data_IF_631005201320
#
_entry.id   IF_631005201320
#
_cell.length_a   1.000
_cell.length_b   1.000
_cell.length_c   1.000
_cell.angle_alpha   90.00
_cell.angle_beta   90.00
_cell.angle_gamma   90.00
#
_symmetry.space_group_name_H-M   'P 1'
#
loop_
_entity.id
_entity.type
_entity.pdbx_description
1 polymer ?
#
# COMPACT_ATOMS: atom_id res chain seq x y z
N UNK A 1 -14.20 29.56 -3.68
CA UNK A 1 -15.52 29.24 -4.23
C UNK A 1 -16.73 27.93 -3.00
N UNK A 2 -17.80 28.12 -2.89
CA UNK A 2 -18.56 27.77 -1.79
C UNK A 2 -19.19 26.26 -2.59
N UNK A 3 -18.01 25.28 -1.97
CA UNK A 3 -18.19 23.81 -2.92
C UNK A 3 -19.37 22.72 -1.92
N UNK A 4 -19.93 22.00 -2.39
CA UNK A 4 -21.35 21.60 -1.83
C UNK A 4 -20.35 20.46 -1.06
N UNK A 5 -20.68 20.07 0.09
CA UNK A 5 -20.03 19.22 1.11
C UNK A 5 -20.66 17.88 1.69
N UNK A 6 -20.41 17.12 1.39
CA UNK A 6 -21.25 15.72 2.02
C UNK A 6 -19.85 14.95 2.79
N UNK A 7 -20.30 14.66 4.36
CA UNK A 7 -19.69 14.26 4.86
C UNK A 7 -20.00 12.45 4.50
N UNK A 8 -19.03 11.87 4.82
CA UNK A 8 -19.53 10.46 4.71
C UNK A 8 -18.54 9.47 5.94
N UNK A 9 -19.68 9.65 7.27
CA UNK A 9 -19.24 9.63 8.29
C UNK A 9 -19.00 7.60 8.15
N UNK A 10 -17.80 7.59 8.22
CA UNK A 10 -16.95 6.10 7.76
C UNK A 10 -16.67 5.66 9.43
N UNK A 11 -17.58 4.35 10.17
CA UNK A 11 -17.43 4.32 11.41
C UNK A 11 -15.98 3.32 11.67
N UNK A 12 -15.48 3.50 12.31
CA UNK A 12 -14.09 2.83 13.05
C UNK A 12 -14.42 1.33 13.95
N UNK A 13 -15.44 0.90 14.23
CA UNK A 13 -15.44 -0.45 14.85
C UNK A 13 -16.55 -0.95 13.82
N UNK A 14 -15.81 -1.40 12.16
CA UNK A 14 -16.14 -1.65 11.64
C UNK A 14 -16.33 -3.60 11.14
N UNK A 15 -15.91 -4.18 12.21
CA UNK A 15 -16.59 -5.48 12.57
C UNK A 15 -17.71 -5.35 13.56
N UNK A 16 -18.63 -4.54 13.91
CA UNK A 16 -19.76 -4.71 14.06
C UNK A 16 -20.14 -4.74 12.83
N UNK A 17 -21.59 -5.81 12.62
CA UNK A 17 -22.40 -5.98 11.96
C UNK A 17 -23.84 -4.71 11.98
N UNK A 18 -24.02 -4.18 12.78
CA UNK A 18 -24.85 -3.48 13.12
C UNK A 18 -24.26 -1.87 12.28
N UNK A 19 -23.02 -1.89 12.58
CA UNK A 19 -21.99 -0.53 11.95
C UNK A 19 -21.91 -0.74 10.40
N UNK A 20 -22.27 -1.83 9.86
CA UNK A 20 -22.16 -2.27 8.46
C UNK A 20 -23.95 -1.59 7.26
N UNK A 21 -24.88 -1.89 8.76
CA UNK A 21 -26.28 -1.39 7.60
C UNK A 21 -25.90 0.17 8.08
N UNK A 22 -25.77 1.39 8.71
CA UNK A 22 -25.38 1.98 9.02
C UNK A 22 -24.46 2.69 7.78
N UNK A 23 -23.54 2.47 7.52
CA UNK A 23 -22.62 2.49 6.23
C UNK A 23 -22.79 2.26 4.86
N UNK A 24 -23.70 1.21 4.91
CA UNK A 24 -24.62 1.21 3.86
C UNK A 24 -25.55 2.39 3.57
N UNK A 25 -26.51 3.02 4.62
CA UNK A 25 -27.41 3.73 4.92
C UNK A 25 -26.47 5.42 3.95
N UNK A 26 -25.27 5.35 4.39
CA UNK A 26 -23.85 6.67 4.27
C UNK A 26 -24.27 7.18 2.72
N UNK A 27 -23.82 5.38 2.16
CA UNK A 27 -23.30 5.58 0.99
C UNK A 27 -24.43 5.86 -0.14
N UNK A 28 -25.68 5.70 -0.04
CA UNK A 28 -26.85 5.87 -0.81
C UNK A 28 -26.89 7.52 -0.40
N UNK A 29 -26.68 7.43 0.93
CA UNK A 29 -27.11 9.15 0.70
C UNK A 29 -26.04 10.34 0.31
N UNK A 30 -24.81 9.63 0.30
CA UNK A 30 -23.69 10.40 -1.15
C UNK A 30 -24.21 10.15 -2.05
N UNK A 31 -24.76 9.12 -2.42
CA UNK A 31 -25.33 9.06 -3.57
C UNK A 31 -26.28 9.80 -4.53
N UNK A 32 -27.20 10.17 -3.63
CA UNK A 32 -28.47 11.18 -3.57
C UNK A 32 -27.84 12.56 -3.42
N UNK A 33 -26.47 12.74 -2.78
CA UNK A 33 -26.17 14.11 -2.85
C UNK A 33 -25.65 14.35 -4.16
N UNK A 34 -24.88 13.40 -4.53
CA UNK A 34 -24.18 13.39 -6.16
C UNK A 34 -25.37 13.98 -7.37
N UNK A 35 -26.48 13.15 -6.91
CA UNK A 35 -27.88 12.84 -8.46
C UNK A 35 -28.04 15.04 -8.20
N UNK A 36 -28.13 15.07 -6.70
CA UNK A 36 -28.59 17.24 -6.42
C UNK A 36 -27.62 17.69 -7.07
N UNK A 37 -26.18 17.62 -6.67
CA UNK A 37 -25.76 18.58 -7.54
C UNK A 37 -25.02 18.11 -8.94
N UNK A 38 -25.10 16.93 -9.42
CA UNK A 38 -24.80 17.02 -10.52
C UNK A 38 -26.22 16.67 -11.37
N UNK A 39 -27.39 16.73 -11.42
CA UNK A 39 -28.57 16.29 -11.99
C UNK A 39 -28.27 15.09 -13.01
N UNK A 40 -27.57 14.20 -12.72
CA UNK A 40 -27.00 12.86 -13.29
C UNK A 40 -27.55 11.83 -12.46
N UNK A 41 -28.67 10.87 -12.99
CA UNK A 41 -29.46 9.80 -10.84
C UNK A 41 -28.46 9.03 -11.85
N UNK A 42 -28.10 8.64 -10.14
CA UNK A 42 -27.77 6.90 -10.60
C UNK A 42 -27.99 5.85 -11.52
N UNK A 43 -27.07 4.98 -11.80
CA UNK A 43 -27.42 4.19 -13.18
C UNK A 43 -26.74 2.59 -12.60
N UNK A 44 -27.77 1.69 -12.21
CA UNK A 44 -27.40 0.58 -11.47
C UNK A 44 -25.92 -0.29 -12.67
N UNK A 45 -26.38 -0.12 -13.68
CA UNK A 45 -26.06 -1.21 -15.08
C UNK A 45 -24.67 -0.29 -15.63
N UNK A 46 -24.10 1.03 -15.04
CA UNK A 46 -22.86 2.04 -15.08
C UNK A 46 -21.85 1.17 -14.23
N UNK A 47 -22.90 1.47 -12.70
CA UNK A 47 -21.83 0.64 -11.19
C UNK A 47 -21.48 -0.28 -11.51
N UNK A 48 -22.43 -1.75 -12.42
CA UNK A 48 -21.87 -3.07 -12.49
C UNK A 48 -20.27 -2.84 -13.09
N UNK A 49 -20.93 -2.76 -15.01
CA UNK A 49 -19.77 -2.34 -15.22
C UNK A 49 -18.74 -1.66 -14.80
N UNK A 50 -18.73 -0.58 -13.83
CA UNK A 50 -17.29 -0.24 -13.49
C UNK A 50 -16.73 -0.60 -12.69
N UNK A 51 -17.55 -1.53 -11.43
CA UNK A 51 -17.51 -2.56 -10.42
C UNK A 51 -16.62 -3.77 -10.85
N UNK A 52 -16.98 -4.10 -12.39
CA UNK A 52 -16.33 -5.87 -12.53
C UNK A 52 -14.64 -5.04 -13.35
N UNK A 53 -14.68 -4.11 -13.94
CA UNK A 53 -13.32 -3.31 -14.17
C UNK A 53 -12.18 -3.03 -12.99
N UNK A 54 -13.01 -2.53 -12.30
CA UNK A 54 -12.26 -2.54 -10.66
C UNK A 54 -11.91 -4.07 -10.42
N UNK A 55 -12.89 -5.00 -10.03
CA UNK A 55 -12.55 -6.47 -9.68
C UNK A 55 -11.15 -7.19 -10.84
N UNK A 56 -11.89 -7.27 -11.89
CA UNK A 56 -10.70 -7.59 -12.88
C UNK A 56 -8.94 -6.76 -12.65
N UNK A 57 -9.76 -5.63 -12.62
CA UNK A 57 -8.14 -4.99 -11.58
C UNK A 57 -7.25 -5.55 -10.33
N UNK A 58 -8.33 -5.70 -9.43
CA UNK A 58 -8.01 -6.58 -8.73
C UNK A 58 -7.39 -8.19 -8.52
N UNK A 59 -7.98 -8.78 -9.48
CA UNK A 59 -7.55 -9.81 -9.77
C UNK A 59 -6.37 -9.99 -10.35
N UNK A 60 -5.82 -9.39 -11.23
CA UNK A 60 -4.43 -9.06 -11.84
C UNK A 60 -4.08 -8.67 -10.64
N UNK A 61 -3.79 -7.18 -9.41
CA UNK A 61 -3.08 -7.27 -8.30
C UNK A 61 -3.00 -8.35 -7.83
N UNK A 62 -4.31 -9.55 -7.56
CA UNK A 62 -3.77 -11.01 -6.51
C UNK A 62 -2.91 -11.45 -7.39
N UNK A 63 -3.17 -12.42 -8.83
CA UNK A 63 -1.70 -12.64 -9.58
C UNK A 63 -0.43 -12.29 -9.49
N UNK A 64 -0.53 -10.58 -9.41
CA UNK A 64 0.79 -10.47 -9.18
C UNK A 64 1.99 -10.63 -7.45
N UNK A 65 0.69 -10.58 -6.84
CA UNK A 65 1.13 -10.32 -5.79
C UNK A 65 1.81 -12.20 -5.47
N UNK A 66 0.80 -13.09 -5.97
CA UNK A 66 1.06 -14.53 -6.16
C UNK A 66 2.64 -14.92 -6.48
N UNK A 67 2.65 -14.41 -7.59
CA UNK A 67 3.97 -14.50 -8.45
C UNK A 67 5.26 -13.59 -7.27
N UNK A 68 4.87 -12.63 -6.97
CA UNK A 68 5.82 -12.42 -5.89
C UNK A 68 6.12 -12.88 -4.75
N UNK A 69 4.59 -13.55 -3.83
CA UNK A 69 4.91 -14.26 -3.09
C UNK A 69 5.80 -15.83 -3.03
N UNK A 70 5.89 -16.45 -4.20
CA UNK A 70 6.23 -18.27 -4.88
C UNK A 70 7.43 -17.87 -5.54
N UNK A 71 7.62 -16.75 -6.05
CA UNK A 71 9.17 -16.72 -7.00
C UNK A 71 10.13 -15.78 -6.53
N UNK A 72 11.38 -15.34 -7.60
CA UNK A 72 12.34 -14.54 -6.69
C UNK A 72 11.76 -13.59 -8.50
N UNK A 73 11.32 -14.43 -9.36
CA UNK A 73 10.90 -13.53 -10.65
C UNK A 73 10.37 -12.59 -11.27
N UNK A 74 10.06 -11.67 -10.09
CA UNK A 74 8.77 -10.66 -10.00
C UNK A 74 9.60 -9.55 -10.51
N UNK A 75 9.15 -9.07 -11.49
CA UNK A 75 9.61 -7.47 -12.32
C UNK A 75 9.53 -6.40 -11.75
N UNK A 76 8.33 -6.47 -10.38
CA UNK A 76 7.81 -5.13 -10.04
C UNK A 76 8.56 -4.54 -8.77
N UNK A 77 9.21 -3.75 -8.76
CA UNK A 77 9.78 -3.27 -7.78
C UNK A 77 8.65 -2.65 -7.05
N UNK A 78 9.11 -2.05 -5.43
CA UNK A 78 7.97 -1.71 -4.70
C UNK A 78 7.49 -0.40 -4.97
N UNK A 79 8.17 0.56 -5.35
CA UNK A 79 7.54 2.27 -5.99
C UNK A 79 6.73 1.78 -6.83
N UNK A 80 6.61 1.49 -7.84
CA UNK A 80 5.88 1.19 -9.39
C UNK A 80 4.57 0.15 -8.64
N UNK A 81 4.68 -0.59 -7.80
CA UNK A 81 3.59 -0.95 -7.65
C UNK A 81 2.51 -0.28 -6.32
N UNK A 82 2.98 0.21 -5.29
CA UNK A 82 2.92 1.34 -4.46
C UNK A 82 1.69 2.46 -5.20
N UNK A 83 2.68 3.11 -5.95
CA UNK A 83 2.29 4.47 -7.07
C UNK A 83 0.96 4.16 -7.63
N UNK A 84 1.35 2.92 -8.58
CA UNK A 84 0.11 2.29 -9.10
C UNK A 84 -1.30 2.17 -8.62
N UNK A 85 -0.93 0.99 -7.50
CA UNK A 85 -2.53 1.31 -6.56
C UNK A 85 -2.59 2.54 -6.04
N UNK A 86 -1.90 3.48 -5.48
CA UNK A 86 -2.12 4.51 -4.81
C UNK A 86 -3.36 5.91 -5.77
N UNK A 87 -2.80 5.56 -7.12
CA UNK A 87 -3.42 6.28 -7.93
C UNK A 87 -4.30 5.47 -8.77
N UNK A 88 -4.34 4.50 -8.86
CA UNK A 88 -5.69 3.76 -9.87
C UNK A 88 -6.71 3.68 -8.69
N UNK A 89 -6.53 3.71 -7.37
CA UNK A 89 -7.92 3.49 -6.52
C UNK A 89 -8.24 5.14 -6.13
N UNK A 90 -7.58 6.11 -6.44
CA UNK A 90 -7.81 7.62 -6.47
C UNK A 90 -8.35 8.12 -7.01
N UNK A 91 -7.79 8.28 -8.62
CA UNK A 91 -8.45 8.64 -9.74
C UNK A 91 -9.43 7.58 -10.20
N UNK A 92 -9.82 6.58 -9.89
CA UNK A 92 -11.14 5.33 -10.50
C UNK A 92 -10.47 4.71 -11.54
N UNK A 93 -11.02 3.68 -11.94
CA UNK A 93 -10.46 3.21 -12.77
C UNK A 93 -11.90 3.56 -14.54
N UNK A 94 -12.23 4.47 -14.42
CA UNK A 94 -12.83 5.02 -15.47
C UNK A 94 -11.96 5.53 -17.05
N UNK A 95 -11.07 5.17 -16.71
CA UNK A 95 -9.63 5.32 -18.01
C UNK A 95 -9.21 4.02 -17.93
N UNK A 96 -9.20 3.22 -19.57
CA UNK A 96 -8.06 2.77 -19.56
C UNK A 96 -7.02 2.45 -19.61
N UNK A 97 -6.16 3.30 -19.13
CA UNK A 97 -5.14 3.14 -18.99
C UNK A 97 -4.31 2.25 -17.66
N UNK A 98 -4.94 2.31 -17.15
CA UNK A 98 -4.63 1.08 -15.77
C UNK A 98 -4.82 -0.07 -16.25
N UNK A 99 -6.05 -0.28 -17.31
CA UNK A 99 -5.89 -2.00 -18.01
C UNK A 99 -4.85 -2.22 -19.07
N UNK A 100 -4.70 -1.33 -19.70
CA UNK A 100 -3.03 -1.26 -20.56
C UNK A 100 -2.22 -1.29 -19.69
N UNK A 101 -2.02 -0.70 -18.52
CA UNK A 101 -0.54 -0.64 -17.82
C UNK A 101 -0.62 -2.03 -17.17
N UNK A 102 -1.33 -2.89 -17.03
CA UNK A 102 -1.96 -4.14 -15.92
C UNK A 102 -1.23 -5.60 -17.17
N UNK A 103 -1.64 -4.92 -18.15
CA UNK A 103 -1.63 -6.06 -19.05
C UNK A 103 -0.62 -5.91 -19.95
N UNK A 104 0.51 -4.75 -20.20
CA UNK A 104 1.64 -4.61 -20.32
C UNK A 104 2.95 -5.27 -19.50
N UNK A 105 2.66 -5.09 -17.90
CA UNK A 105 3.30 -5.32 -16.87
C UNK A 105 3.35 -6.69 -16.88
N UNK A 106 1.99 -7.42 -16.94
CA UNK A 106 1.68 -9.24 -16.74
C UNK A 106 2.32 -9.69 -17.73
N UNK A 107 2.47 -9.30 -19.15
CA UNK A 107 3.48 -9.81 -20.29
C UNK A 107 4.81 -9.51 -19.57
N UNK A 108 5.26 -8.83 -19.32
CA UNK A 108 6.98 -8.27 -18.81
C UNK A 108 6.93 -9.74 -17.41
N UNK A 109 6.34 -9.84 -16.43
CA UNK A 109 6.14 -10.71 -15.44
C UNK A 109 5.84 -12.19 -16.11
N UNK A 110 4.86 -12.76 -16.84
CA UNK A 110 4.88 -14.14 -17.49
C UNK A 110 6.43 -14.23 -18.18
N UNK A 111 6.76 -13.52 -18.67
CA UNK A 111 8.48 -13.62 -19.82
C UNK A 111 9.56 -13.78 -18.61
N UNK A 112 9.31 -12.80 -17.46
CA UNK A 112 10.38 -13.50 -15.94
C UNK A 112 10.09 -14.75 -15.63
N UNK A 113 8.72 -15.32 -15.55
CA UNK A 113 8.59 -16.54 -14.76
C UNK A 113 8.91 -17.50 -15.77
N UNK A 114 8.82 -17.57 -17.04
CA UNK A 114 9.04 -18.66 -17.82
C UNK A 114 10.15 -18.56 -18.36
N UNK A 115 10.83 -17.79 -18.37
CA UNK A 115 12.60 -17.35 -18.72
C UNK A 115 13.40 -18.04 -17.31
N UNK A 116 12.86 -17.69 -16.30
CA UNK A 116 13.40 -17.89 -14.85
C UNK A 116 14.58 -16.59 -14.82
N UNK A 117 14.18 -15.23 -15.30
CA UNK A 117 14.79 -14.20 -14.63
C UNK A 117 14.73 -13.45 -13.56
N UNK A 118 15.77 -13.72 -12.86
CA UNK A 118 15.92 -12.73 -11.77
C UNK A 118 15.88 -11.48 -11.58
N UNK A 119 14.70 -10.46 -11.49
CA UNK A 119 15.26 -8.80 -11.99
C UNK A 119 15.92 -8.25 -10.54
N UNK A 120 16.05 -8.73 -9.85
CA UNK A 120 16.37 -8.64 -8.75
C UNK A 120 17.61 -9.51 -7.61
N UNK A 121 19.09 -9.85 -8.77
CA UNK A 121 19.45 -11.13 -8.18
C UNK A 121 20.76 -10.79 -7.17
N UNK A 122 20.95 -9.52 -6.49
CA UNK A 122 21.02 -8.70 -5.67
C UNK A 122 20.58 -9.02 -4.17
N UNK A 123 19.24 -9.37 -4.11
CA UNK A 123 18.48 -9.30 -3.04
C UNK A 123 19.37 -10.14 -2.00
N UNK A 124 19.60 -9.45 -0.88
CA UNK A 124 19.87 -9.81 0.54
C UNK A 124 18.65 -10.25 1.02
N UNK A 125 17.46 -9.20 1.95
CA UNK A 125 16.76 -9.00 2.38
C UNK A 125 15.12 -8.57 1.51
N UNK A 126 14.42 -9.70 1.79
CA UNK A 126 12.44 -9.22 1.54
C UNK A 126 12.13 -8.54 2.32
N UNK A 127 12.21 -6.91 1.68
CA UNK A 127 11.47 -5.90 2.85
C UNK A 127 9.72 -6.22 2.52
N UNK A 128 9.22 -6.14 3.61
CA UNK A 128 7.82 -5.16 3.40
C UNK A 128 7.73 -4.39 4.48
N UNK A 129 7.32 -3.06 3.43
CA UNK A 129 7.29 -1.74 3.96
C UNK A 129 5.83 -1.61 4.61
N UNK A 130 5.74 -0.82 5.69
CA UNK A 130 4.37 -1.07 6.86
C UNK A 130 3.84 0.42 7.39
N UNK A 131 2.81 0.66 7.15
CA UNK A 131 2.24 2.33 7.54
C UNK A 131 2.58 2.89 6.39
N UNK A 132 2.10 4.52 6.12
CA UNK A 132 2.14 5.62 5.10
C UNK A 132 3.47 5.70 4.95
N UNK A 133 3.77 6.00 3.61
CA UNK A 133 4.78 5.68 2.92
C UNK A 133 5.26 7.35 2.77
N UNK A 134 6.72 7.59 2.40
CA UNK A 134 7.48 9.10 2.35
C UNK A 134 6.99 9.36 1.14
N UNK A 135 6.03 10.08 0.73
CA UNK A 135 5.80 10.40 -0.92
C UNK A 135 7.12 11.02 -1.83
N UNK A 136 7.75 12.03 -0.55
CA UNK A 136 8.84 12.59 -1.32
C UNK A 136 9.81 11.57 -1.62
N UNK A 137 10.33 10.72 -1.02
CA UNK A 137 11.51 9.66 -1.15
C UNK A 137 10.61 8.32 -1.57
N UNK A 138 9.46 8.44 -2.20
CA UNK A 138 9.12 7.25 -2.84
C UNK A 138 9.90 6.41 -3.56
N UNK A 139 11.25 6.50 -3.77
CA UNK A 139 12.19 5.95 -4.64
C UNK A 139 13.05 5.25 -3.87
N UNK A 140 13.07 5.57 -2.48
CA UNK A 140 14.00 4.85 -1.32
C UNK A 140 14.33 3.29 -1.49
N UNK A 141 13.57 2.74 -2.12
CA UNK A 141 13.77 1.39 -2.06
C UNK A 141 14.08 0.97 -3.19
N UNK A 142 14.23 1.54 -4.19
CA UNK A 142 15.02 1.95 -5.14
C UNK A 142 16.77 1.97 -4.94
N UNK A 143 17.09 2.87 -4.16
CA UNK A 143 18.21 2.97 -3.61
C UNK A 143 18.76 1.91 -2.64
N UNK A 144 17.97 1.60 -1.81
CA UNK A 144 17.68 0.61 -0.29
C UNK A 144 18.35 -0.49 -1.21
N UNK A 145 18.00 -1.16 -2.66
CA UNK A 145 18.00 -2.37 -2.91
C UNK A 145 19.05 -2.34 -3.95
N UNK A 146 20.38 -1.27 -4.60
CA UNK A 146 21.03 -1.15 -5.20
C UNK A 146 22.38 -1.00 -4.14
N UNK A 147 22.16 -0.62 -2.73
CA UNK A 147 23.38 0.07 -2.07
C UNK A 147 23.07 -1.31 -0.82
N UNK A 148 22.20 -1.86 -0.57
CA UNK A 148 22.10 -2.93 0.31
C UNK A 148 21.63 -4.35 -0.19
N UNK A 149 20.66 -4.37 -1.38
CA UNK A 149 20.17 -5.39 -1.18
C UNK A 149 18.91 -5.30 -1.09
N UNK A 150 18.01 -4.81 -0.40
CA UNK A 150 16.63 -4.11 0.25
C UNK A 150 15.98 -4.45 -0.69
N UNK A 151 15.22 -5.06 -1.16
CA UNK A 151 13.90 -5.34 -2.19
C UNK A 151 12.85 -5.61 -1.69
N UNK A 152 11.86 -4.13 -1.89
CA UNK A 152 10.82 -4.42 -1.14
C UNK A 152 9.90 -5.03 -2.01
N UNK A 153 8.93 -5.96 -1.42
CA UNK A 153 8.14 -6.91 -2.02
C UNK A 153 6.77 -6.47 -2.50
N UNK A 154 6.31 -6.15 -1.53
CA UNK A 154 5.09 -5.12 -1.20
C UNK A 154 5.00 -4.29 -0.26
N UNK A 155 4.11 -2.94 0.05
CA UNK A 155 3.34 -2.29 0.86
C UNK A 155 2.63 -2.31 1.61
N UNK A 156 1.97 -1.84 2.67
CA UNK A 156 0.71 -1.47 3.14
C UNK A 156 0.03 -1.24 2.05
N UNK A 157 0.66 -0.11 1.13
CA UNK A 157 -0.45 0.92 0.18
C UNK A 157 -0.89 0.32 -1.22
N UNK A 158 -0.22 -1.11 -1.06
CA UNK A 158 -0.49 -1.94 -2.32
C UNK A 158 -1.83 -2.86 -1.91
N UNK A 159 -1.73 -3.14 -0.09
CA UNK A 159 -2.80 -4.23 -0.14
C UNK A 159 -3.91 -3.38 -0.14
N UNK A 160 -4.33 -2.04 -0.11
CA UNK A 160 -5.51 -1.40 0.53
C UNK A 160 -6.55 -2.05 -0.65
N UNK A 161 -7.99 -2.11 -0.27
CA UNK A 161 -8.89 -2.79 -1.14
C UNK A 161 -8.71 -4.08 -1.38
N UNK A 162 -7.99 -5.08 -0.79
CA UNK A 162 -7.48 -6.14 -1.18
C UNK A 162 -9.03 -7.40 -0.65
N UNK A 163 -10.43 -6.83 -1.89
CA UNK A 163 -11.50 -7.78 -1.73
C UNK A 163 -12.03 -7.28 -3.49
N UNK A 164 -12.93 -8.29 -4.06
CA UNK A 164 -13.96 -7.99 -5.25
C UNK A 164 -15.33 -7.43 -4.29
N UNK A 165 -16.21 -6.44 -5.12
CA UNK A 165 -17.43 -6.24 -4.84
C UNK A 165 -18.40 -6.85 -5.79
N UNK A 166 -18.88 -7.63 -5.25
CA UNK A 166 -19.99 -8.37 -5.59
C UNK A 166 -21.18 -7.84 -6.83
N UNK A 167 -21.56 -7.69 -7.57
CA UNK A 167 -22.22 -7.47 -8.50
C UNK A 167 -23.76 -8.07 -9.45
N UNK A 168 -23.60 -9.20 -8.52
CA UNK A 168 -25.09 -10.38 -8.79
C UNK A 168 -26.57 -9.10 -8.54
N UNK A 169 -26.27 -8.83 -7.47
CA UNK A 169 -27.20 -7.74 -6.78
C UNK A 169 -27.07 -7.04 -6.55
N UNK A 170 -27.98 -5.66 -6.18
CA UNK A 170 -27.69 -4.26 -5.45
C UNK A 170 -27.43 -4.64 -4.24
N UNK A 171 -28.07 -5.05 -3.60
CA UNK A 171 -27.75 -5.70 -1.78
C UNK A 171 -26.48 -5.90 -1.63
N UNK A 172 -26.22 -6.95 -2.52
CA UNK A 172 -24.73 -7.48 -2.32
C UNK A 172 -24.01 -6.82 -2.72
N UNK A 173 -24.09 -5.44 -3.44
CA UNK A 173 -22.90 -4.95 -3.99
C UNK A 173 -22.75 -3.65 -3.04
N UNK A 174 -24.66 -3.65 -1.98
CA UNK A 174 -23.83 -2.43 -1.40
C UNK A 174 -22.97 -2.39 -0.28
N UNK A 175 -23.27 -3.58 0.02
CA UNK A 175 -23.12 -4.37 1.53
C UNK A 175 -21.54 -4.60 1.39
N UNK A 176 -21.26 -5.16 0.22
CA UNK A 176 -19.63 -5.31 -0.27
C UNK A 176 -18.92 -3.70 -0.69
N UNK A 177 -19.54 -2.97 -0.88
CA UNK A 177 -19.10 -1.26 -1.32
C UNK A 177 -18.99 -0.61 0.23
N UNK A 178 -20.00 -0.93 1.20
CA UNK A 178 -19.80 -0.57 2.79
C UNK A 178 -18.26 -1.07 3.47
N UNK A 179 -17.98 -2.35 3.12
CA UNK A 179 -17.31 -3.30 4.06
C UNK A 179 -15.72 -2.32 3.12
N UNK A 180 -15.68 -2.19 1.52
CA UNK A 180 -14.70 -1.40 1.05
C UNK A 180 -14.74 -0.09 1.39
N UNK A 181 -15.19 0.97 1.91
CA UNK A 181 -14.91 1.88 2.71
C UNK A 181 -14.48 1.80 4.25
N UNK A 182 -15.01 1.06 4.81
CA UNK A 182 -14.22 0.48 5.88
C UNK A 182 -13.32 0.11 5.98
N UNK A 183 -12.65 -0.81 4.96
CA UNK A 183 -11.57 -1.64 4.73
C UNK A 183 -10.49 -0.57 4.17
N UNK A 184 -10.94 0.82 3.87
CA UNK A 184 -10.21 1.38 3.25
C UNK A 184 -8.32 0.85 4.39
N UNK A 185 -7.57 1.49 3.29
CA UNK A 185 -5.75 0.82 4.66
C UNK A 185 -5.75 1.49 5.79
N UNK A 186 -5.88 2.87 5.67
CA UNK A 186 -5.70 4.12 6.85
C UNK A 186 -7.02 3.38 7.89
N UNK A 187 -7.81 3.32 7.46
CA UNK A 187 -8.96 2.94 8.79
C UNK A 187 -8.45 1.74 9.07
N UNK A 188 -8.27 0.37 8.75
CA UNK A 188 -7.76 -1.29 8.77
C UNK A 188 -6.51 -0.88 9.37
N UNK A 189 -5.61 -0.90 8.53
CA UNK A 189 -4.38 -1.44 8.55
C UNK A 189 -3.36 0.21 10.14
N UNK A 190 -4.39 1.31 10.07
CA UNK A 190 -3.33 2.18 10.59
C UNK A 190 -4.15 2.42 11.87
N UNK A 191 -5.62 2.65 11.90
CA UNK A 191 -6.86 2.82 13.05
C UNK A 191 -7.41 1.68 13.18
N UNK A 192 -7.64 0.51 12.75
CA UNK A 192 -8.47 -0.32 12.85
C UNK A 192 -7.69 -1.06 14.47
N UNK A 193 -7.17 -0.70 15.04
CA UNK A 193 -6.81 -1.39 16.03
C UNK A 193 -6.23 -2.38 16.12
N UNK A 194 -5.58 -3.32 17.32
CA UNK A 194 -4.71 -4.13 17.41
C UNK A 194 -4.44 -5.33 16.61
N UNK A 195 -5.65 -5.70 16.02
CA UNK A 195 -6.00 -6.98 15.84
C UNK A 195 -5.28 -6.50 14.20
N UNK A 196 -6.02 -5.54 13.11
CA UNK A 196 -5.63 -5.56 11.92
C UNK A 196 -4.04 -4.33 11.50
N UNK A 197 -3.66 -4.30 12.74
CA UNK A 197 -2.18 -3.26 12.27
C UNK A 197 -1.12 -4.34 12.46
N UNK A 198 -1.46 -5.70 13.21
CA UNK A 198 -0.85 -6.42 13.09
C UNK A 198 -1.03 -7.79 12.21
N UNK A 199 -2.14 -7.47 11.01
CA UNK A 199 -2.16 -8.40 10.37
C UNK A 199 -0.53 -8.62 9.08
N UNK A 200 0.08 -7.17 9.18
CA UNK A 200 1.39 -7.24 8.98
C UNK A 200 2.33 -8.96 8.75
N UNK A 201 1.75 -9.47 10.00
CA UNK A 201 2.85 -10.79 10.35
C UNK A 201 2.38 -12.15 9.40
N UNK A 202 1.22 -12.04 8.91
CA UNK A 202 0.66 -12.65 8.00
C UNK A 202 1.21 -12.33 6.59
N UNK A 203 0.81 -11.31 6.11
CA UNK A 203 1.93 -10.45 4.77
C UNK A 203 3.02 -11.00 4.95
N UNK A 204 4.06 -11.22 6.35
CA UNK A 204 5.21 -11.17 5.89
C UNK A 204 5.17 -12.96 5.24
N UNK A 205 4.12 -13.48 6.50
CA UNK A 205 4.88 -15.00 5.71
C UNK A 205 4.01 -15.25 4.40
N UNK A 206 2.54 -14.34 4.15
CA UNK A 206 2.14 -14.61 2.29
C UNK A 206 3.67 -14.16 1.61
N UNK A 207 3.68 -13.40 1.92
CA UNK A 207 5.11 -12.76 0.98
C UNK A 207 6.77 -13.11 1.24
N UNK A 208 6.52 -13.99 2.05
CA UNK A 208 8.38 -14.51 2.36
C UNK A 208 8.89 -13.49 2.42
N UNK A 209 8.84 -12.44 3.64
CA UNK A 209 9.61 -11.16 3.68
C UNK A 209 10.08 -11.84 5.37
N UNK A 210 11.35 -10.78 5.01
CA UNK A 210 12.52 -11.33 6.34
C UNK A 210 12.58 -10.32 7.08
N UNK A 211 12.26 -9.31 6.26
CA UNK A 211 12.60 -7.75 7.45
C UNK A 211 11.87 -6.65 7.32
N UNK A 212 10.94 -5.65 7.69
CA UNK A 212 10.21 -4.53 7.96
C UNK A 212 11.10 -3.25 7.91
N UNK A 213 10.30 -2.65 6.55
CA UNK A 213 10.62 -1.09 6.83
C UNK A 213 9.27 -0.21 7.41
N UNK A 214 9.56 -0.24 8.59
CA UNK A 214 8.46 0.83 9.17
C UNK A 214 8.33 2.26 9.10
N UNK A 215 7.32 2.28 8.27
CA UNK A 215 7.49 4.19 8.11
C UNK A 215 6.60 4.90 9.16
N UNK A 216 7.08 5.91 9.87
CA UNK A 216 7.69 6.53 10.97
C UNK A 216 6.78 7.90 10.48
N UNK A 217 5.50 8.10 10.19
CA UNK A 217 5.11 9.36 9.32
C UNK A 217 4.68 10.24 11.24
N UNK A 218 5.36 11.16 11.46
CA UNK A 218 5.34 12.21 12.56
C UNK A 218 3.98 13.22 12.85
N UNK A 219 3.31 12.84 12.04
CA UNK A 219 2.05 13.43 12.26
C UNK A 219 0.92 12.87 12.66
N UNK A 220 1.03 11.55 12.29
CA UNK A 220 0.31 10.45 11.97
C UNK A 220 -0.40 10.07 13.61
N UNK A 221 -0.76 10.19 14.73
CA UNK A 221 -1.06 9.99 16.09
C UNK A 221 -1.37 8.57 16.09
N UNK A 222 -1.86 8.20 15.02
CA UNK A 222 -2.44 6.59 15.32
C UNK A 222 -1.40 5.48 15.38
N UNK A 223 -0.06 5.71 14.20
CA UNK A 223 0.71 5.13 14.10
C UNK A 223 2.04 5.39 15.19
N UNK A 224 2.10 6.68 15.32
CA UNK A 224 2.63 7.04 16.64
C UNK A 224 2.51 6.40 18.30
N UNK A 225 1.33 6.34 17.92
CA UNK A 225 0.39 5.74 19.16
C UNK A 225 1.03 3.83 19.54
N UNK A 226 1.36 3.34 18.58
CA UNK A 226 1.54 2.23 18.39
C UNK A 226 3.12 1.55 18.09
N UNK A 227 4.48 2.69 18.28
CA UNK A 227 5.26 2.17 17.56
C UNK A 227 5.80 1.33 18.76
N UNK A 228 6.14 1.78 20.25
CA UNK A 228 6.90 1.32 21.32
C UNK A 228 5.68 -0.34 20.95
N UNK A 229 4.63 -0.91 20.88
CA UNK A 229 4.11 -1.80 20.45
C UNK A 229 4.81 -2.52 19.49
N UNK A 230 5.13 -2.19 18.48
CA UNK A 230 6.14 -2.83 17.40
C UNK A 230 7.24 -3.07 17.70
N UNK A 231 7.78 -2.30 18.73
CA UNK A 231 9.39 -2.28 19.30
C UNK A 231 9.39 -3.60 20.00
N UNK A 232 8.41 -3.97 20.96
CA UNK A 232 7.96 -4.74 21.60
C UNK A 232 7.43 -6.15 20.29
N UNK A 233 6.99 -6.14 19.79
CA UNK A 233 6.55 -7.08 18.74
C UNK A 233 7.73 -7.67 18.09
N UNK A 234 8.73 -6.41 17.31
CA UNK A 234 10.28 -7.16 16.62
C UNK A 234 11.11 -7.88 17.42
N UNK A 235 11.71 -7.63 19.08
CA UNK A 235 12.14 -7.90 19.64
C UNK A 235 11.36 -9.61 20.28
N UNK A 236 10.40 -9.83 20.71
CA UNK A 236 9.70 -11.37 20.77
C UNK A 236 9.69 -11.99 19.72
N UNK A 237 9.27 -11.07 18.85
CA UNK A 237 9.36 -12.20 17.14
C UNK A 237 10.71 -12.50 16.35
N UNK A 238 11.95 -11.71 17.22
CA UNK A 238 12.85 -11.63 16.49
C UNK A 238 12.89 -11.16 14.86
N UNK A 239 12.17 -10.31 14.60
CA UNK A 239 12.13 -9.44 13.14
C UNK A 239 13.17 -8.93 12.77
N UNK A 240 14.03 -8.55 12.00
CA UNK A 240 14.63 -7.68 11.81
C UNK A 240 13.55 -6.26 11.35
N UNK A 241 13.82 -5.29 11.90
CA UNK A 241 12.49 -4.22 11.15
C UNK A 241 13.41 -2.58 11.69
N UNK A 242 13.48 -1.64 10.51
CA UNK A 242 14.09 -0.07 11.26
C UNK A 242 12.95 0.66 10.27
N UNK A 243 13.44 1.64 11.24
CA UNK A 243 12.13 2.88 11.12
C UNK A 243 12.90 3.54 9.95
N UNK A 244 11.73 4.11 9.30
CA UNK A 244 12.38 5.51 8.58
C UNK A 244 11.25 7.03 8.58
N UNK A 245 12.03 7.72 9.97
CA UNK A 245 10.78 8.89 9.81
C UNK A 245 10.78 9.95 8.67
N UNK A 246 9.56 10.37 8.74
CA UNK A 246 9.32 11.15 7.60
C UNK A 246 8.05 12.14 8.33
N UNK A 247 7.64 13.15 7.34
CA UNK A 247 6.57 13.68 7.62
C UNK A 247 5.51 14.46 6.26
N UNK A 248 5.48 13.15 5.73
CA UNK A 248 4.12 12.93 4.25
C UNK A 248 5.07 13.91 3.36
N UNK A 249 4.79 15.07 2.49
CA UNK A 249 5.73 15.56 1.74
C UNK A 249 6.60 16.63 2.21
N UNK A 250 7.22 16.91 3.75
CA UNK A 250 7.37 17.84 3.65
C UNK A 250 8.91 17.55 4.38
N UNK A 251 10.43 17.65 3.42
CA UNK A 251 11.57 17.18 3.52
C UNK A 251 12.63 17.69 4.56
N UNK A 252 11.80 19.18 4.60
CA UNK A 252 12.58 19.97 5.43
C UNK A 252 12.41 19.83 7.20
N UNK A 253 11.28 18.83 7.27
CA UNK A 253 11.48 17.94 8.82
C UNK A 253 12.19 16.93 8.98
N UNK A 254 12.37 15.92 7.91
CA UNK A 254 13.18 14.84 7.97
C UNK A 254 13.67 15.17 6.12
N UNK A 255 15.14 15.04 6.23
CA UNK A 255 15.06 15.23 4.72
C UNK A 255 15.70 13.51 4.41
N UNK A 256 16.21 13.25 2.65
CA UNK A 256 16.17 12.23 2.27
C UNK A 256 17.70 11.67 2.93
N UNK A 257 18.18 12.75 3.06
CA UNK A 257 20.21 11.80 3.96
C UNK A 257 19.91 11.73 4.86
N UNK A 258 19.20 12.31 5.45
CA UNK A 258 18.89 11.76 6.97
C UNK A 258 17.73 10.14 7.15
N UNK A 259 16.68 10.16 6.29
CA UNK A 259 16.66 8.70 6.33
C UNK A 259 17.42 7.70 5.48
N UNK A 260 17.73 7.88 4.48
CA UNK A 260 19.54 6.76 4.37
C UNK A 260 20.25 6.34 4.97
N UNK A 261 20.41 7.51 6.40
CA UNK A 261 21.77 7.89 7.18
C UNK A 261 20.93 6.71 8.23
N UNK A 262 19.95 6.61 8.44
CA UNK A 262 19.10 5.89 9.41
C UNK A 262 19.24 4.14 9.07
N UNK A 263 19.20 4.15 7.86
CA UNK A 263 19.13 2.81 7.05
C UNK A 263 20.45 2.57 7.19
N UNK A 264 20.89 2.81 6.48
CA UNK A 264 22.80 2.71 6.41
C UNK A 264 23.04 2.14 8.36
N UNK A 265 22.93 2.76 9.20
CA UNK A 265 23.20 2.83 10.43
C UNK A 265 23.02 1.58 10.71
N UNK A 266 21.53 1.46 10.72
CA UNK A 266 20.55 0.02 10.99
C UNK A 266 21.54 -1.26 10.12
N UNK A 267 21.87 -1.15 8.74
CA UNK A 267 22.48 -1.99 8.31
C UNK A 267 23.98 -2.66 8.30
N UNK A 268 24.84 -1.45 8.92
CA UNK A 268 25.79 -1.43 9.43
C UNK A 268 26.15 -1.85 10.62
N UNK A 269 25.33 -1.63 11.64
CA UNK A 269 25.59 -1.83 12.90
C UNK A 269 25.07 -2.54 13.49
N UNK A 270 23.61 -2.99 13.23
CA UNK A 270 22.66 -4.06 14.15
C UNK A 270 22.71 -5.44 12.35
N UNK A 271 22.48 -5.33 11.43
CA UNK A 271 22.87 -6.47 10.35
C UNK A 271 24.05 -6.82 9.99
N UNK A 272 25.48 -5.56 10.31
CA UNK A 272 26.58 -6.20 10.51
C UNK A 272 26.98 -6.35 8.86
N UNK A 273 25.99 -5.49 7.81
CA UNK A 273 26.63 -6.06 6.43
C UNK A 273 27.50 -4.81 5.34
N UNK A 274 27.97 -5.31 4.64
CA UNK A 274 28.77 -4.18 3.99
C UNK A 274 28.03 -3.95 2.24
N UNK A 275 27.66 -2.66 2.36
CA UNK A 275 26.97 -2.08 1.13
C UNK A 275 27.41 -2.88 0.14
N UNK A 276 26.69 -3.14 -0.73
CA UNK A 276 26.87 -3.35 -2.33
C UNK A 276 27.30 -2.55 -3.54
N UNK A 277 27.05 -1.10 -2.94
CA UNK A 277 27.58 -0.22 -3.51
C UNK A 277 27.64 1.23 -2.50
N UNK A 278 29.07 1.62 -1.91
CA UNK A 278 29.65 1.95 -1.22
C UNK A 278 29.17 3.30 -1.58
N UNK A 279 29.75 3.76 -3.01
CA UNK A 279 29.29 5.36 -3.86
C UNK A 279 27.89 5.44 -3.45
N UNK A 280 26.99 4.83 -2.71
CA UNK A 280 25.26 5.54 -2.76
C UNK A 280 24.66 5.73 -1.28
N UNK A 281 26.31 5.60 -0.20
CA UNK A 281 26.03 5.61 1.51
C UNK A 281 25.84 7.54 1.59
N UNK A 282 26.24 8.06 0.57
CA UNK A 282 26.39 9.23 1.19
C UNK A 282 26.67 10.17 -0.19
N UNK A 283 25.00 10.82 -0.69
CA UNK A 283 25.46 11.65 -1.72
C UNK A 283 23.84 12.77 -1.80
N UNK A 284 24.70 13.69 -2.51
CA UNK A 284 23.51 15.20 -2.53
C UNK A 284 22.31 15.05 -3.20
N UNK A 285 21.06 15.00 -2.87
CA UNK A 285 19.72 14.82 -3.55
C UNK A 285 18.88 15.68 -3.42
N UNK A 286 19.77 16.81 -2.53
CA UNK A 286 18.76 17.98 -2.17
C UNK A 286 17.71 18.62 -2.98
N UNK A 287 18.44 18.88 -4.29
CA UNK A 287 17.27 19.23 -5.60
C UNK A 287 16.81 18.18 -6.14
N UNK A 288 16.64 16.81 -5.91
CA UNK A 288 15.79 15.88 -6.68
C UNK A 288 14.14 16.07 -6.26
N UNK A 289 13.28 15.89 -7.41
CA UNK A 289 12.12 16.11 -7.09
C UNK A 289 11.80 14.83 -6.32
#
# INVERSE_FOLDING_TARGET
>A
ADKPLFALPIPMQFDDPLVKKYCMNEIEECWKFIEEQTGVPFNWDSMVKYLERQNKLQRDEWEKWDVASKTDYYPINGVAQALFRIYSTQYGIQTSCWEEASEKVKKIMYKCVEKKINPFPQTRHRVIAWSCAPLYFSNWCTWAYNCWGLNTIINMDSLMFDMEIRTDSYDNMLEDMATYHMWAPMRRMAVGGMHHIFELWDYMKRFNCDMVAMYDQLQCKGMQGVHGLFEDEFRKRNINAFWIPHALPDCRTVSRAEIRRQINDYMTTVMHEEPLDPSLLDFDDSMTW
#
